data_IF_039934197720
#
_entry.id   IF_039934197720
#
_cell.length_a   1.000
_cell.length_b   1.000
_cell.length_c   1.000
_cell.angle_alpha   90.00
_cell.angle_beta   90.00
_cell.angle_gamma   90.00
#
_symmetry.space_group_name_H-M   'P 1'
#
loop_
_entity.id
_entity.type
_entity.pdbx_description
1 polymer ?
#
# COMPACT_ATOMS: atom_id res chain seq x y z
N UNK A 1 -29.56 -14.58 27.75
CA UNK A 1 -28.08 -14.79 27.84
C UNK A 1 -27.27 -13.61 26.94
N UNK A 2 -26.32 -12.53 27.88
CA UNK A 2 -25.75 -11.33 26.62
C UNK A 2 -24.37 -12.09 26.94
N UNK A 3 -23.97 -12.19 25.41
CA UNK A 3 -22.88 -12.68 24.79
C UNK A 3 -21.94 -11.50 24.59
N UNK A 4 -20.54 -11.17 25.41
CA UNK A 4 -19.98 -10.18 24.53
C UNK A 4 -18.46 -10.49 23.60
N UNK A 5 -18.32 -10.26 22.37
CA UNK A 5 -17.04 -11.02 21.24
C UNK A 5 -16.13 -10.10 21.68
N UNK A 6 -14.95 -10.41 22.18
CA UNK A 6 -13.82 -9.38 21.87
C UNK A 6 -13.19 -10.34 20.87
N UNK A 7 -12.52 -9.66 20.09
CA UNK A 7 -11.40 -9.85 18.92
C UNK A 7 -10.13 -9.39 19.20
N UNK A 8 -9.34 -10.34 19.06
CA UNK A 8 -7.94 -10.82 19.01
C UNK A 8 -7.55 -10.01 17.88
N UNK A 9 -6.53 -9.13 16.95
CA UNK A 9 -6.15 -8.89 16.41
C UNK A 9 -4.35 -9.72 16.33
N UNK A 10 -3.83 -10.26 15.21
CA UNK A 10 -3.01 -10.93 15.42
C UNK A 10 -2.16 -10.44 13.96
N UNK A 11 -1.53 -9.23 14.99
CA UNK A 11 -0.63 -8.18 13.89
C UNK A 11 0.98 -8.65 13.61
N UNK A 12 1.91 -9.75 13.74
CA UNK A 12 3.20 -9.46 14.23
C UNK A 12 3.82 -8.41 13.15
N UNK A 13 4.88 -8.13 13.76
CA UNK A 13 5.66 -7.14 13.38
C UNK A 13 7.28 -7.67 12.69
N UNK A 14 7.38 -9.41 13.02
CA UNK A 14 8.50 -10.03 12.77
C UNK A 14 8.35 -11.17 12.37
N UNK A 15 8.88 -11.89 11.40
CA UNK A 15 9.12 -13.80 10.87
C UNK A 15 9.38 -14.09 12.23
N UNK A 16 8.18 -15.28 12.90
CA UNK A 16 8.65 -16.22 14.05
C UNK A 16 7.75 -16.56 14.42
N UNK A 17 7.67 -17.85 15.27
CA UNK A 17 6.68 -18.46 16.42
C UNK A 17 6.19 -16.98 17.28
N UNK A 18 4.95 -17.08 17.57
CA UNK A 18 4.72 -15.99 19.15
C UNK A 18 3.80 -17.02 19.93
N UNK A 19 4.02 -17.59 21.15
CA UNK A 19 3.24 -18.08 21.86
C UNK A 19 3.02 -17.12 23.01
N UNK A 20 1.77 -16.44 23.52
CA UNK A 20 1.47 -15.52 23.99
C UNK A 20 0.42 -15.69 24.89
N UNK A 21 0.32 -15.35 26.27
CA UNK A 21 -0.76 -15.68 27.22
C UNK A 21 -1.65 -14.12 27.43
N UNK A 22 -2.73 -13.80 27.13
CA UNK A 22 -3.88 -13.09 27.24
C UNK A 22 -4.66 -13.49 28.70
N UNK A 23 -4.40 -12.77 29.35
CA UNK A 23 -4.83 -13.03 30.84
C UNK A 23 -6.29 -11.68 31.10
N UNK A 24 -7.49 -12.24 31.48
CA UNK A 24 -8.45 -11.48 31.35
C UNK A 24 -8.92 -11.38 33.08
N UNK A 25 -9.20 -10.25 33.86
CA UNK A 25 -9.22 -9.97 34.74
C UNK A 25 -10.84 -9.19 35.09
N UNK A 26 -11.79 -10.39 35.43
CA UNK A 26 -13.15 -9.68 35.32
C UNK A 26 -13.45 -9.42 36.55
N UNK A 27 -13.75 -8.69 36.88
CA UNK A 27 -13.72 -8.14 38.35
C UNK A 27 -13.63 -8.86 39.80
N UNK A 28 -12.13 -9.06 39.71
CA UNK A 28 -11.87 -9.49 41.27
C UNK A 28 -11.64 -10.69 41.04
N UNK A 29 -12.37 -11.61 39.92
CA UNK A 29 -12.10 -12.76 40.12
C UNK A 29 -11.31 -13.62 39.70
N UNK A 30 -11.01 -15.27 39.20
CA UNK A 30 -9.63 -15.76 39.06
C UNK A 30 -9.18 -15.26 37.63
N UNK A 31 -8.17 -14.73 37.19
CA UNK A 31 -7.64 -14.53 36.09
C UNK A 31 -7.22 -15.72 34.89
N UNK A 32 -8.16 -15.90 33.99
CA UNK A 32 -8.34 -16.50 33.15
C UNK A 32 -7.25 -16.34 32.20
N UNK A 33 -6.42 -17.28 31.94
CA UNK A 33 -5.09 -17.05 31.16
C UNK A 33 -5.93 -18.13 29.64
N UNK A 34 -6.00 -17.25 28.20
CA UNK A 34 -5.87 -17.73 27.32
C UNK A 34 -4.67 -18.16 26.32
N UNK A 35 -3.89 -18.67 25.94
CA UNK A 35 -2.88 -19.21 25.22
C UNK A 35 -3.15 -18.50 24.00
N UNK A 36 -2.22 -17.86 22.94
CA UNK A 36 -2.48 -17.03 21.86
C UNK A 36 -1.70 -17.94 21.08
N UNK A 37 -1.42 -18.67 20.15
CA UNK A 37 -0.30 -18.83 19.16
C UNK A 37 -0.46 -18.36 17.92
N UNK A 38 0.57 -17.95 17.05
CA UNK A 38 0.73 -17.35 15.96
C UNK A 38 1.95 -17.23 15.10
N UNK A 39 2.02 -17.16 13.94
CA UNK A 39 3.25 -17.14 13.46
C UNK A 39 3.29 -15.94 12.12
N UNK A 40 4.51 -15.09 12.61
CA UNK A 40 4.82 -14.34 11.39
C UNK A 40 4.89 -14.93 10.22
N UNK A 41 4.43 -14.22 9.27
CA UNK A 41 5.13 -14.92 7.85
C UNK A 41 5.39 -13.32 6.62
N UNK A 42 6.44 -13.06 6.29
CA UNK A 42 7.00 -12.01 5.56
C UNK A 42 5.57 -11.97 4.43
N UNK A 43 5.62 -10.75 4.17
CA UNK A 43 4.31 -10.17 3.39
C UNK A 43 5.31 -9.87 1.55
N UNK A 44 5.09 -10.48 0.85
CA UNK A 44 5.52 -10.81 -0.14
C UNK A 44 4.56 -10.60 -1.59
N UNK A 45 4.37 -9.14 -1.81
CA UNK A 45 3.80 -8.82 -2.93
C UNK A 45 4.74 -8.78 -4.04
N UNK A 46 4.00 -9.10 -5.12
CA UNK A 46 4.62 -8.86 -6.06
C UNK A 46 3.45 -8.54 -7.67
N UNK A 47 4.24 -7.95 -8.90
CA UNK A 47 3.38 -7.89 -10.06
C UNK A 47 3.64 -9.16 -11.32
N UNK A 48 2.23 -9.70 -11.37
CA UNK A 48 2.55 -10.95 -12.22
C UNK A 48 3.40 -10.44 -13.49
N UNK A 49 3.20 -9.50 -14.00
CA UNK A 49 4.08 -9.17 -15.20
C UNK A 49 5.33 -8.42 -14.90
N UNK A 50 6.60 -8.62 -14.60
CA UNK A 50 7.52 -7.59 -14.58
C UNK A 50 7.05 -6.24 -15.70
N UNK A 51 7.32 -6.10 -16.61
CA UNK A 51 6.68 -5.21 -17.76
C UNK A 51 5.90 -3.61 -16.68
N UNK A 52 4.68 -4.19 -15.99
CA UNK A 52 3.79 -3.46 -15.70
C UNK A 52 4.51 -2.47 -14.59
N UNK A 53 5.36 -2.41 -14.04
CA UNK A 53 6.40 -1.56 -13.23
C UNK A 53 6.51 -0.50 -14.04
N UNK A 54 6.66 -0.58 -15.18
CA UNK A 54 6.59 1.03 -16.10
C UNK A 54 4.75 1.12 -17.07
N UNK A 55 4.22 2.22 -16.99
CA UNK A 55 2.89 1.77 -17.63
C UNK A 55 3.14 2.97 -18.34
N UNK A 56 3.46 2.75 -19.43
CA UNK A 56 3.30 4.28 -20.90
C UNK A 56 1.84 4.18 -21.15
N UNK A 57 1.23 5.39 -20.36
CA UNK A 57 -0.27 5.26 -21.07
C UNK A 57 -0.07 6.49 -22.91
N UNK A 58 1.04 6.52 -23.40
CA UNK A 58 0.95 7.42 -25.13
C UNK A 58 0.89 8.11 -24.47
N UNK A 59 -0.15 9.10 -25.89
CA UNK A 59 -0.39 10.18 -26.53
C UNK A 59 -1.90 10.06 -25.09
N UNK A 60 -2.14 11.01 -24.66
CA UNK A 60 -3.59 10.97 -23.68
C UNK A 60 -4.09 12.32 -23.64
N UNK A 61 -4.70 12.60 -24.76
CA UNK A 61 -5.71 13.86 -24.98
C UNK A 61 -6.28 14.74 -23.39
N UNK A 62 -6.04 16.26 -23.10
CA UNK A 62 -6.48 16.64 -21.90
C UNK A 62 -8.29 16.12 -21.97
N UNK A 63 -8.35 16.48 -20.88
CA UNK A 63 -9.44 15.52 -19.87
C UNK A 63 -10.00 14.65 -20.73
N UNK A 64 -9.36 13.66 -21.42
CA UNK A 64 -9.73 11.91 -21.60
C UNK A 64 -8.97 10.98 -20.35
N UNK A 65 -9.78 9.57 -20.84
CA UNK A 65 -9.25 8.55 -19.92
C UNK A 65 -8.45 7.62 -20.66
N UNK A 66 -7.23 7.05 -20.15
CA UNK A 66 -6.77 5.78 -20.89
C UNK A 66 -6.40 5.13 -19.19
N UNK A 67 -6.79 4.12 -19.26
CA UNK A 67 -6.42 3.21 -18.55
C UNK A 67 -5.96 1.62 -18.61
N UNK A 68 -4.78 1.57 -17.74
CA UNK A 68 -3.97 0.61 -17.65
C UNK A 68 -4.49 -0.18 -16.63
N UNK A 69 -4.46 -1.62 -16.41
CA UNK A 69 -4.28 -2.91 -15.50
C UNK A 69 -3.39 -3.79 -15.95
N UNK A 70 -2.61 -3.51 -14.15
CA UNK A 70 -1.88 -3.91 -13.54
C UNK A 70 -2.04 -5.02 -12.43
N UNK A 71 -1.67 -6.28 -12.77
CA UNK A 71 -1.74 -7.48 -11.74
C UNK A 71 -0.69 -7.92 -10.40
N UNK A 72 -1.15 -7.66 -9.23
CA UNK A 72 -0.47 -8.08 -8.14
C UNK A 72 -1.21 -9.09 -7.47
N UNK A 73 0.07 -9.93 -7.62
CA UNK A 73 -0.30 -11.32 -6.59
C UNK A 73 0.98 -11.26 -5.11
N UNK A 74 -0.42 -12.15 -4.06
CA UNK A 74 -0.08 -12.60 -3.02
C UNK A 74 1.04 -14.08 -2.97
N UNK A 75 2.10 -13.62 -3.03
CA UNK A 75 3.00 -14.65 -2.60
C UNK A 75 3.70 -15.26 -1.07
N UNK A 76 2.98 -14.09 -0.46
CA UNK A 76 3.18 -14.87 1.65
C UNK A 76 2.43 -16.07 1.99
N UNK A 77 2.54 -16.73 2.92
CA UNK A 77 1.75 -17.58 3.16
C UNK A 77 0.40 -17.58 4.18
N UNK A 78 0.47 -15.87 4.14
CA UNK A 78 -1.02 -15.45 5.21
C UNK A 78 -1.75 -14.51 3.71
N UNK A 79 -3.05 -14.16 4.25
CA UNK A 79 -3.88 -13.22 3.54
C UNK A 79 -3.63 -12.41 3.63
N UNK A 80 -3.20 -10.98 3.34
CA UNK A 80 -2.37 -9.78 3.31
C UNK A 80 -4.24 -8.96 2.98
N UNK A 81 -4.01 -7.87 4.08
CA UNK A 81 -4.79 -7.15 3.94
C UNK A 81 -4.10 -5.43 2.88
N UNK A 82 -4.36 -4.92 2.00
CA UNK A 82 -3.68 -3.66 1.21
C UNK A 82 -4.22 -2.43 0.79
N UNK A 83 -3.31 -1.10 1.12
CA UNK A 83 -4.07 -0.25 -0.02
C UNK A 83 -3.47 0.05 -1.04
N UNK A 84 -3.41 0.12 -1.95
CA UNK A 84 -2.54 0.87 -3.21
C UNK A 84 -2.83 2.39 -3.23
N UNK A 85 -1.91 2.70 -3.73
CA UNK A 85 -1.77 4.36 -3.78
C UNK A 85 -0.72 4.98 -4.18
N UNK A 86 -0.54 6.33 -4.87
CA UNK A 86 0.43 7.18 -4.98
C UNK A 86 1.07 7.15 -3.78
N UNK A 87 2.38 7.19 -3.89
CA UNK A 87 3.43 7.33 -2.52
C UNK A 87 4.12 8.63 -3.00
N UNK A 88 4.64 9.76 -3.06
CA UNK A 88 5.49 11.15 -3.15
C UNK A 88 6.96 10.23 -3.73
N UNK A 89 7.33 9.19 -4.60
CA UNK A 89 8.44 9.10 -4.93
C UNK A 89 8.54 9.59 -6.06
N UNK A 90 8.27 10.67 -6.48
CA UNK A 90 8.99 11.40 -7.51
C UNK A 90 10.29 11.50 -6.71
N UNK A 91 11.29 10.83 -7.75
CA UNK A 91 12.79 11.33 -7.16
C UNK A 91 12.30 13.11 -7.87
N UNK A 92 12.66 13.96 -6.77
CA UNK A 92 13.06 14.74 -7.19
C UNK A 92 14.71 14.76 -7.80
N UNK A 93 14.41 15.08 -8.81
CA UNK A 93 15.92 15.32 -9.93
C UNK A 93 16.65 16.11 -9.35
N UNK A 94 17.17 15.46 -8.05
CA UNK A 94 18.50 16.41 -7.63
C UNK A 94 19.38 16.26 -8.90
N UNK A 95 19.89 17.94 -9.13
CA UNK A 95 20.48 18.16 -10.05
C UNK A 95 22.15 17.74 -9.07
N UNK A 96 22.53 17.01 -9.22
CA UNK A 96 23.74 16.77 -8.50
C UNK A 96 24.40 17.77 -7.87
N UNK A 97 24.76 18.77 -6.73
CA UNK A 97 25.68 18.46 -6.08
C UNK A 97 25.64 18.54 -4.25
N UNK A 98 26.35 18.25 -3.41
CA UNK A 98 26.60 18.20 -2.01
C UNK A 98 25.76 17.43 -1.34
N UNK A 99 26.13 16.75 -0.63
CA UNK A 99 25.75 15.80 1.08
C UNK A 99 25.09 16.23 1.70
N UNK A 100 23.95 16.19 1.84
CA UNK A 100 22.87 16.00 3.17
C UNK A 100 21.81 15.50 3.49
N UNK A 101 22.11 14.26 4.35
CA UNK A 101 20.64 13.68 4.80
C UNK A 101 19.26 14.82 4.95
N UNK A 102 18.24 14.30 4.27
CA UNK A 102 16.95 15.06 5.33
C UNK A 102 16.61 14.30 5.76
N UNK A 103 16.67 14.25 7.09
CA UNK A 103 15.92 14.04 8.19
C UNK A 103 13.69 14.04 8.02
N UNK A 104 13.19 13.37 7.83
CA UNK A 104 11.75 13.15 8.00
C UNK A 104 11.06 14.65 8.08
N UNK A 105 10.72 15.17 7.10
CA UNK A 105 9.92 15.99 6.31
C UNK A 105 8.64 15.57 6.23
N UNK A 106 7.55 16.03 7.38
CA UNK A 106 5.99 16.27 7.12
C UNK A 106 5.71 17.05 6.35
N UNK A 107 4.99 17.44 5.00
CA UNK A 107 4.12 17.95 4.29
C UNK A 107 4.23 19.20 4.75
N UNK A 108 4.30 19.62 3.72
CA UNK A 108 3.63 21.22 2.90
C UNK A 108 3.23 20.55 1.41
N UNK A 109 1.82 21.20 1.20
CA UNK A 109 1.20 21.45 0.25
C UNK A 109 2.04 22.42 -1.02
N UNK A 110 2.56 22.26 -1.95
CA UNK A 110 2.64 22.93 -2.85
C UNK A 110 2.67 21.86 -4.14
N UNK A 111 1.41 22.16 -5.07
CA UNK A 111 1.16 20.93 -5.67
C UNK A 111 1.53 20.31 -6.87
N UNK A 112 1.79 18.86 -6.70
CA UNK A 112 2.00 18.14 -7.84
C UNK A 112 0.53 17.84 -8.81
N UNK A 113 0.31 18.68 -9.45
CA UNK A 113 -0.84 18.49 -10.24
C UNK A 113 -0.96 17.40 -11.21
N UNK A 114 0.07 16.61 -11.26
CA UNK A 114 0.30 15.11 -11.57
C UNK A 114 -0.75 13.89 -11.29
N UNK A 115 -0.61 13.98 -9.79
CA UNK A 115 -1.54 13.03 -8.98
C UNK A 115 -2.31 13.11 -8.75
N UNK A 116 -3.21 14.13 -8.98
CA UNK A 116 -4.95 14.40 -9.17
C UNK A 116 -4.99 14.03 -10.41
N UNK A 117 -4.23 13.72 -11.74
CA UNK A 117 -4.73 12.88 -12.69
C UNK A 117 -4.55 11.20 -12.92
N UNK A 118 -4.03 10.75 -12.01
CA UNK A 118 -3.97 9.79 -11.43
C UNK A 118 -5.09 8.97 -10.74
N UNK A 119 -5.47 8.02 -10.71
CA UNK A 119 -6.43 7.17 -9.64
C UNK A 119 -5.72 5.43 -9.98
N UNK A 120 -6.01 5.02 -8.95
CA UNK A 120 -5.79 3.82 -8.67
C UNK A 120 -6.66 2.78 -8.41
N UNK A 121 -7.89 1.63 -9.26
CA UNK A 121 -8.55 1.01 -8.15
C UNK A 121 -8.80 -0.57 -8.39
N UNK A 122 -9.32 -1.28 -7.70
CA UNK A 122 -9.53 -0.65 -5.89
C UNK A 122 -8.18 -0.01 -5.42
N UNK A 123 -8.61 0.73 -4.39
CA UNK A 123 -7.50 1.30 -3.52
C UNK A 123 -7.10 0.74 -2.17
N UNK A 124 -8.26 0.39 -1.64
CA UNK A 124 -8.56 0.52 -0.18
C UNK A 124 -9.05 -0.86 0.57
N UNK A 125 -8.50 -1.20 1.82
CA UNK A 125 -8.96 -2.49 2.37
C UNK A 125 -9.09 -3.39 1.36
N UNK A 126 -8.09 -3.91 0.34
CA UNK A 126 -7.97 -5.20 -0.70
C UNK A 126 -7.40 -5.96 0.23
N UNK A 127 -8.51 -7.72 0.70
CA UNK A 127 -7.90 -8.69 0.69
C UNK A 127 -7.64 -9.88 -0.14
N UNK A 128 -6.41 -10.03 -0.24
CA UNK A 128 -5.62 -11.15 -1.28
C UNK A 128 -5.11 -12.49 -0.09
N UNK A 129 -5.84 -13.56 -0.90
CA UNK A 129 -5.22 -14.39 -0.12
C UNK A 129 -3.70 -14.90 -0.81
N UNK A 130 -2.89 -15.91 0.18
CA UNK A 130 -2.22 -16.70 -0.67
C UNK A 130 -1.94 -16.99 -2.26
N UNK A 131 -1.29 -16.46 -2.96
CA UNK A 131 -0.67 -17.20 -4.29
C UNK A 131 -2.79 -16.97 -5.20
N UNK A 132 -2.94 -15.77 -4.82
CA UNK A 132 -4.46 -15.16 -4.92
C UNK A 132 -3.82 -13.93 -5.75
N UNK A 133 -4.03 -13.53 -6.83
CA UNK A 133 -3.92 -11.80 -7.08
C UNK A 133 -5.36 -10.92 -7.51
N UNK A 134 -4.91 -9.70 -7.45
CA UNK A 134 -5.76 -9.07 -7.66
C UNK A 134 -5.55 -8.03 -9.54
N UNK A 135 -6.60 -7.71 -9.79
CA UNK A 135 -6.07 -6.58 -11.17
C UNK A 135 -6.81 -5.12 -10.10
N UNK A 136 -5.70 -4.19 -10.80
CA UNK A 136 -5.53 -2.98 -10.49
C UNK A 136 -5.81 -1.80 -11.55
N UNK A 137 -6.79 -1.34 -11.73
CA UNK A 137 -6.94 0.02 -13.04
C UNK A 137 -6.53 0.79 -12.36
N UNK A 138 -4.81 1.23 -13.26
CA UNK A 138 -4.61 2.81 -12.89
C UNK A 138 -5.17 3.48 -14.34
N UNK A 139 -5.77 4.35 -14.00
CA UNK A 139 -6.48 5.30 -14.80
C UNK A 139 -5.81 6.59 -14.39
N UNK A 140 -5.40 7.37 -16.27
CA UNK A 140 -4.77 8.58 -16.07
C UNK A 140 -5.89 9.39 -16.63
N UNK A 141 -5.51 10.98 -16.34
CA UNK A 141 -6.93 11.63 -16.93
C UNK A 141 -6.25 13.27 -16.88
N UNK A 142 -5.57 13.23 -17.55
CA UNK A 142 -4.53 14.84 -17.33
C UNK A 142 -5.73 15.64 -17.64
N UNK A 143 -5.52 17.21 -16.73
CA UNK A 143 -6.27 18.22 -16.99
C UNK A 143 -5.61 19.33 -17.60
N UNK A 144 -4.23 19.50 -17.65
CA UNK A 144 -3.55 20.23 -18.72
C UNK A 144 -2.58 19.62 -19.15
N UNK A 145 -2.02 20.51 -20.06
CA UNK A 145 -0.49 20.05 -20.88
C UNK A 145 0.27 20.18 -20.40
N UNK A 146 1.83 19.55 -20.05
CA UNK A 146 2.97 20.25 -19.90
C UNK A 146 3.00 21.32 -20.68
N UNK A 147 4.06 22.55 -20.44
CA UNK A 147 4.21 23.55 -21.49
C UNK A 147 5.41 22.84 -22.39
N UNK A 148 5.42 23.39 -23.74
CA UNK A 148 6.49 22.95 -24.37
C UNK A 148 8.12 23.20 -23.57
N UNK A 149 8.67 22.24 -24.03
CA UNK A 149 10.96 22.79 -23.01
C UNK A 149 10.78 23.90 -24.12
N UNK A 150 11.22 24.92 -23.39
CA UNK A 150 11.70 25.86 -24.28
C UNK A 150 13.06 25.69 -23.64
N UNK A 151 14.00 25.04 -25.12
CA UNK A 151 15.81 24.91 -24.88
C UNK A 151 16.07 26.41 -24.70
N UNK A 152 17.00 26.93 -23.64
CA UNK A 152 17.82 28.31 -23.98
C UNK A 152 18.88 28.41 -24.47
#
# INVERSE_FOLDING_TARGET
METLKIPIYFRPKEEGTFDEEVHFNVAGSVDECIAVHGRGVPMKMMLVDPEDKCLDFGNTEVNSNTIKVVQVINKSKATAITNFGLTEYFPKIEETDSLEIPSRSTFTSGGSHFTDAIRIYPSKNIKIGPDKSVKLSVKFSPICRINPFTEK
#
